data_IF_279796107922
#
_entry.id   IF_279796107922
#
_cell.length_a   1.000
_cell.length_b   1.000
_cell.length_c   1.000
_cell.angle_alpha   90.00
_cell.angle_beta   90.00
_cell.angle_gamma   90.00
#
_symmetry.space_group_name_H-M   'P 1'
#
loop_
_entity.id
_entity.type
_entity.pdbx_description
1 polymer ?
#
# COMPACT_ATOMS: atom_id res chain seq x y z
N UNK A 1 3.86 0.90 11.03
CA UNK A 1 5.19 0.52 11.51
C UNK A 1 6.14 0.24 10.57
N UNK A 2 6.16 0.81 9.62
CA UNK A 2 6.99 0.89 8.12
C UNK A 2 7.60 2.08 8.41
N UNK A 3 6.89 3.26 8.90
CA UNK A 3 7.54 4.68 9.36
C UNK A 3 8.74 4.21 10.33
N UNK A 4 7.97 3.89 11.61
CA UNK A 4 8.81 3.58 12.55
C UNK A 4 10.28 2.77 11.95
N UNK A 5 10.17 1.81 11.04
CA UNK A 5 11.11 1.10 10.41
C UNK A 5 12.17 1.76 9.65
N UNK A 6 11.75 2.82 9.44
CA UNK A 6 12.65 3.72 8.18
C UNK A 6 13.45 4.49 9.32
N UNK A 7 12.56 4.89 10.05
CA UNK A 7 12.99 5.84 10.99
C UNK A 7 14.57 5.42 12.04
N UNK A 8 14.34 3.88 12.70
CA UNK A 8 15.42 2.92 13.01
C UNK A 8 16.50 2.48 12.18
N UNK A 9 16.33 2.40 11.08
CA UNK A 9 17.23 2.31 10.13
C UNK A 9 18.60 2.36 10.47
N UNK A 10 18.96 3.63 10.96
CA UNK A 10 20.55 3.71 11.38
C UNK A 10 20.46 2.44 12.97
N UNK A 11 19.96 2.43 13.77
CA UNK A 11 19.71 1.50 14.59
C UNK A 11 19.72 0.19 14.89
N UNK A 12 19.13 -0.12 13.43
CA UNK A 12 19.38 -1.46 12.51
C UNK A 12 20.21 -1.87 12.09
N UNK A 13 21.05 -1.32 11.29
CA UNK A 13 21.88 -0.89 10.78
C UNK A 13 23.47 -1.26 11.57
N UNK A 14 22.98 -1.03 12.78
CA UNK A 14 24.42 -0.66 13.61
C UNK A 14 23.82 -1.96 14.53
N UNK A 15 22.56 -2.47 14.65
CA UNK A 15 23.01 -4.11 15.39
C UNK A 15 23.12 -4.79 14.04
N UNK A 16 22.56 -5.16 12.96
CA UNK A 16 23.34 -6.01 12.08
C UNK A 16 24.70 -6.38 11.99
N UNK A 17 25.52 -4.92 11.91
CA UNK A 17 27.07 -5.14 11.93
C UNK A 17 27.29 -5.41 13.45
N UNK A 18 27.24 -5.60 14.96
CA UNK A 18 27.59 -5.70 15.77
C UNK A 18 27.68 -7.66 15.92
N UNK A 19 26.87 -7.95 15.04
CA UNK A 19 26.88 -9.58 15.11
C UNK A 19 27.33 -10.00 13.72
N UNK A 20 27.89 -10.77 13.30
CA UNK A 20 28.56 -11.60 12.15
C UNK A 20 27.36 -12.47 11.61
N UNK A 21 26.35 -12.68 12.50
CA UNK A 21 24.87 -13.65 11.88
C UNK A 21 24.05 -12.96 11.61
N UNK A 22 23.82 -11.91 12.11
CA UNK A 22 22.55 -11.06 11.82
C UNK A 22 22.80 -9.90 10.53
N UNK A 23 24.55 -9.63 9.99
CA UNK A 23 24.70 -9.38 8.89
C UNK A 23 23.77 -9.84 7.71
N UNK A 24 23.73 -11.16 7.80
CA UNK A 24 22.85 -12.08 6.53
C UNK A 24 21.75 -11.00 6.31
N UNK A 25 20.64 -10.36 6.93
CA UNK A 25 19.61 -9.93 7.01
C UNK A 25 19.44 -8.37 7.19
N UNK A 26 20.75 -8.21 6.22
CA UNK A 26 20.94 -7.05 5.91
C UNK A 26 20.10 -6.31 4.63
N UNK A 27 19.62 -5.49 4.89
CA UNK A 27 18.29 -4.90 3.60
C UNK A 27 19.42 -4.08 2.89
N UNK A 28 19.18 -4.30 1.41
CA UNK A 28 20.43 -3.52 0.52
C UNK A 28 19.60 -2.05 0.65
N UNK A 29 20.31 -0.96 -0.20
CA UNK A 29 19.65 0.34 -0.26
C UNK A 29 18.62 0.65 -0.99
N UNK A 30 18.60 -0.25 -2.15
CA UNK A 30 17.38 -1.01 -2.77
C UNK A 30 15.84 -1.16 -1.96
N UNK A 31 15.92 -2.12 -1.45
CA UNK A 31 15.28 -2.78 -0.47
C UNK A 31 14.40 -1.65 0.65
N UNK A 32 15.18 -0.95 1.18
CA UNK A 32 15.11 0.72 1.56
C UNK A 32 14.14 1.27 1.11
N UNK A 33 14.75 1.80 -0.42
CA UNK A 33 14.07 2.45 -1.12
C UNK A 33 12.19 1.57 -1.28
N UNK A 34 12.59 0.35 -2.07
CA UNK A 34 11.02 0.20 -2.15
C UNK A 34 10.29 0.10 -0.93
N UNK A 35 10.46 -0.13 0.20
CA UNK A 35 9.85 -0.23 2.11
C UNK A 35 9.30 1.45 1.65
N UNK A 36 10.00 2.32 1.76
CA UNK A 36 9.84 3.60 1.34
C UNK A 36 8.95 4.17 0.46
N UNK A 37 8.25 3.45 -0.72
CA UNK A 37 8.07 3.80 -1.63
C UNK A 37 6.40 2.35 -1.48
N UNK A 38 6.50 1.42 -0.50
CA UNK A 38 5.81 0.71 0.02
C UNK A 38 4.55 1.91 1.08
N UNK A 39 5.48 2.27 2.16
CA UNK A 39 4.73 3.34 2.85
C UNK A 39 3.86 3.93 2.26
N UNK A 40 4.66 4.88 1.41
CA UNK A 40 4.05 5.85 0.36
C UNK A 40 2.62 5.38 -0.25
N UNK A 41 2.74 4.53 -0.74
CA UNK A 41 1.52 3.80 -0.91
C UNK A 41 0.79 3.85 -0.24
N UNK A 42 0.65 2.61 0.60
CA UNK A 42 -0.18 2.60 1.70
C UNK A 42 -0.78 3.30 2.45
N UNK A 43 -0.11 4.36 2.19
CA UNK A 43 -0.94 6.14 3.06
C UNK A 43 -2.49 6.04 2.52
N UNK A 44 -2.30 6.30 1.45
CA UNK A 44 -3.59 6.46 0.73
C UNK A 44 -4.69 5.69 1.31
N UNK A 45 -4.31 4.08 1.66
CA UNK A 45 -5.25 3.83 2.36
C UNK A 45 -5.69 3.50 4.19
N UNK A 46 -4.69 4.53 4.55
CA UNK A 46 -4.38 4.60 6.01
C UNK A 46 -6.24 5.69 6.08
N UNK A 47 -5.90 6.68 5.62
CA UNK A 47 -7.37 7.78 5.59
C UNK A 47 -8.56 7.04 5.06
N UNK A 48 -8.44 5.87 4.08
CA UNK A 48 -10.16 5.56 3.37
C UNK A 48 -10.60 4.73 4.87
N UNK A 49 -9.35 3.64 5.12
CA UNK A 49 -9.62 2.80 6.51
C UNK A 49 -10.16 3.60 7.84
N UNK A 50 -9.17 4.47 8.32
CA UNK A 50 -9.79 5.00 9.69
C UNK A 50 -11.04 5.79 9.97
N UNK A 51 -11.81 6.63 8.35
CA UNK A 51 -12.85 6.83 8.20
C UNK A 51 -13.90 5.97 8.19
N UNK A 52 -13.34 4.85 7.25
CA UNK A 52 -14.67 4.15 7.05
C UNK A 52 -14.90 3.38 8.16
N UNK A 53 -13.79 2.38 9.22
CA UNK A 53 -14.07 2.25 11.00
C UNK A 53 -14.71 2.74 11.76
N UNK A 54 -14.95 4.26 11.56
CA UNK A 54 -15.44 5.42 12.60
C UNK A 54 -16.88 4.90 12.83
N UNK A 55 -17.13 4.80 14.33
CA UNK A 55 -18.34 4.27 15.07
C UNK A 55 -19.54 5.14 15.13
N UNK A 56 -19.10 6.68 15.26
CA UNK A 56 -19.47 8.10 15.47
C UNK A 56 -20.98 8.39 14.54
N UNK A 57 -20.45 8.18 13.25
CA UNK A 57 -21.10 8.37 12.37
C UNK A 57 -21.85 7.11 11.23
N UNK A 58 -22.83 6.66 10.55
CA UNK A 58 -23.05 5.55 9.45
C UNK A 58 -21.78 5.96 8.64
N UNK A 59 -20.72 5.04 7.82
CA UNK A 59 -19.97 5.22 7.01
C UNK A 59 -20.21 4.39 6.04
N UNK A 60 -21.30 3.90 6.02
CA UNK A 60 -21.86 3.02 4.72
C UNK A 60 -21.72 4.16 3.23
N UNK A 61 -22.70 4.46 3.31
CA UNK A 61 -22.47 5.89 2.10
C UNK A 61 -20.94 6.27 1.67
N UNK A 62 -20.26 6.80 2.68
CA UNK A 62 -18.76 6.60 2.05
C UNK A 62 -18.18 5.97 1.52
N UNK A 63 -18.42 4.47 1.81
CA UNK A 63 -17.73 3.22 1.19
C UNK A 63 -17.20 3.10 -0.58
N UNK A 64 -18.67 3.85 -1.21
CA UNK A 64 -18.60 4.17 -2.84
C UNK A 64 -17.62 5.19 -3.10
N UNK A 65 -17.30 6.32 -2.71
CA UNK A 65 -16.57 7.30 -2.72
C UNK A 65 -14.90 6.85 -2.29
N UNK A 66 -14.75 6.22 -1.38
CA UNK A 66 -13.42 5.38 -1.11
C UNK A 66 -12.74 4.93 -2.31
N UNK A 67 -13.92 3.92 -2.34
CA UNK A 67 -13.27 2.92 -3.09
C UNK A 67 -13.09 3.60 -4.92
N UNK A 68 -13.93 4.50 -5.16
CA UNK A 68 -13.52 5.08 -6.15
C UNK A 68 -12.08 5.80 -6.51
N UNK A 69 -11.94 6.41 -4.86
CA UNK A 69 -10.74 7.37 -5.33
C UNK A 69 -9.59 6.50 -4.40
N UNK A 70 -9.33 5.16 -4.39
CA UNK A 70 -8.72 4.58 -3.97
C UNK A 70 -8.30 3.50 -5.47
N UNK A 71 -9.00 3.20 -6.37
CA UNK A 71 -8.54 3.01 -7.83
C UNK A 71 -8.19 3.74 -8.31
N UNK A 72 -8.20 5.00 -8.31
CA UNK A 72 -8.07 6.33 -9.06
C UNK A 72 -6.77 5.99 -8.50
N UNK A 73 -6.15 6.22 -7.20
CA UNK A 73 -5.09 6.73 -6.71
C UNK A 73 -4.13 5.16 -7.70
N UNK A 74 -4.34 4.02 -6.79
CA UNK A 74 -3.93 2.97 -7.44
C UNK A 74 -3.49 2.22 -8.75
N UNK A 75 -4.23 3.32 -10.02
CA UNK A 75 -4.28 2.97 -10.99
C UNK A 75 -3.31 4.41 -11.48
N UNK A 76 -3.02 5.00 -11.14
CA UNK A 76 -1.85 6.47 -11.12
C UNK A 76 -0.83 5.72 -10.63
N UNK A 77 -0.34 5.31 -9.13
CA UNK A 77 0.97 4.99 -8.98
C UNK A 77 1.54 3.50 -9.68
N UNK A 78 0.43 2.60 -10.38
CA UNK A 78 0.82 2.02 -11.21
C UNK A 78 1.14 2.78 -12.27
N UNK A 79 0.72 3.73 -13.09
CA UNK A 79 1.49 4.34 -14.29
C UNK A 79 2.80 4.67 -13.90
N UNK A 80 2.62 5.18 -12.76
CA UNK A 80 4.09 5.54 -12.57
C UNK A 80 5.49 4.68 -12.07
N UNK A 81 5.07 3.72 -11.60
CA UNK A 81 6.20 3.14 -10.97
C UNK A 81 6.50 1.54 -12.65
N UNK A 82 5.48 1.36 -13.59
CA UNK A 82 5.71 1.15 -14.70
C UNK A 82 6.53 1.05 -15.49
N UNK A 83 6.06 3.01 -15.76
CA UNK A 83 7.17 4.26 -16.25
C UNK A 83 8.99 3.89 -16.02
N UNK A 84 8.86 3.48 -14.32
CA UNK A 84 9.96 3.27 -13.82
C UNK A 84 10.75 1.80 -13.89
N UNK A 85 10.28 1.13 -13.77
CA UNK A 85 10.28 -0.03 -13.80
C UNK A 85 9.34 -1.36 -13.93
N UNK A 86 9.14 -1.54 -15.39
CA UNK A 86 7.92 -2.60 -15.51
C UNK A 86 8.13 -3.99 -15.11
N UNK A 87 8.58 -4.62 -14.90
CA UNK A 87 9.00 -6.16 -13.81
C UNK A 87 8.96 -5.74 -12.77
N UNK A 88 9.21 -4.74 -12.28
CA UNK A 88 9.19 -3.97 -10.82
C UNK A 88 8.39 -5.35 -10.33
N UNK A 89 8.42 -5.95 -8.88
CA UNK A 89 7.72 -6.81 -8.08
C UNK A 89 6.55 -5.69 -7.48
N UNK A 90 6.62 -4.08 -7.22
CA UNK A 90 5.80 -3.45 -6.84
C UNK A 90 4.96 -3.29 -7.67
N UNK A 91 5.70 -2.91 -9.37
CA UNK A 91 4.91 -2.84 -10.00
C UNK A 91 3.23 -3.70 -10.75
N UNK A 92 4.08 -5.26 -10.18
CA UNK A 92 3.01 -6.43 -10.01
C UNK A 92 1.77 -6.40 -8.98
N UNK A 93 2.65 -5.87 -7.65
CA UNK A 93 1.87 -5.76 -6.62
C UNK A 93 0.67 -4.76 -6.78
N UNK A 94 0.79 -3.67 -7.03
CA UNK A 94 0.55 -2.42 -7.92
C UNK A 94 -0.92 -3.15 -8.57
N UNK A 95 -1.22 -3.96 -9.60
CA UNK A 95 -1.93 -4.26 -10.59
C UNK A 95 -2.62 -5.29 -10.19
N UNK A 96 -1.98 -6.29 -9.20
CA UNK A 96 -2.58 -7.11 -8.41
C UNK A 96 -3.94 -6.42 -7.22
N UNK A 97 -3.34 -5.47 -6.73
CA UNK A 97 -4.01 -4.58 -5.68
C UNK A 97 -5.10 -3.74 -6.04
N UNK A 98 -4.84 -3.37 -7.71
CA UNK A 98 -6.11 -2.63 -8.40
C UNK A 98 -6.98 -3.88 -8.42
N UNK A 99 -6.73 -4.71 -9.02
CA UNK A 99 -7.54 -6.34 -9.88
C UNK A 99 -8.49 -6.51 -8.81
N UNK A 100 -7.71 -6.69 -7.18
CA UNK A 100 -8.87 -7.19 -6.09
C UNK A 100 -9.84 -6.11 -5.81
N UNK A 101 -9.04 -5.40 -5.83
CA UNK A 101 -10.03 -3.52 -5.69
C UNK A 101 -11.18 -3.55 -6.61
N UNK A 102 -11.16 -3.67 -7.59
CA UNK A 102 -11.64 -3.40 -8.24
C UNK A 102 -12.91 -4.83 -9.06
N UNK A 103 -12.84 -5.92 -8.74
CA UNK A 103 -13.71 -6.53 -8.21
C UNK A 103 -14.62 -6.43 -7.44
N UNK A 104 -14.36 -6.17 -5.77
CA UNK A 104 -15.02 -5.62 -4.98
C UNK A 104 -16.02 -4.79 -5.37
N UNK A 105 -15.38 -3.62 -5.86
CA UNK A 105 -16.38 -2.93 -6.37
C UNK A 105 -17.22 -3.26 -7.31
N UNK A 106 -16.53 -3.93 -8.69
CA UNK A 106 -18.34 -4.57 -9.35
C UNK A 106 -18.91 -5.67 -8.92
N UNK A 107 -18.76 -6.65 -7.78
CA UNK A 107 -19.53 -7.38 -7.11
C UNK A 107 -20.46 -6.54 -6.50
N UNK A 108 -19.95 -4.97 -6.02
CA UNK A 108 -21.06 -3.88 -5.21
C UNK A 108 -21.68 -3.47 -6.23
N UNK A 109 -21.47 -3.32 -6.86
CA UNK A 109 -22.38 -2.31 -8.34
C UNK A 109 -23.55 -3.25 -8.77
N UNK A 110 -23.02 -4.36 -8.74
CA UNK A 110 -24.23 -5.21 -9.54
C UNK A 110 -25.10 -5.73 -8.32
N UNK A 111 -24.69 -5.25 -6.74
CA UNK A 111 -26.12 -5.66 -5.78
C UNK A 111 -26.90 -4.36 -5.72
N UNK A 112 -26.51 -3.42 -6.27
CA UNK A 112 -27.32 -2.08 -6.64
C UNK A 112 -28.18 -1.94 -8.03
N UNK A 113 -27.69 -2.46 -8.67
CA UNK A 113 -28.60 -2.75 -9.95
C UNK A 113 -29.71 -3.74 -9.80
N UNK A 114 -29.82 -4.36 -8.85
CA UNK A 114 -31.00 -5.35 -8.50
C UNK A 114 -31.48 -4.98 -7.78
N UNK A 115 -31.35 -4.10 -6.91
CA UNK A 115 -32.51 -3.64 -5.43
C UNK A 115 -33.25 -2.81 -6.24
#
# INVERSE_FOLDING_TARGET
>A
MLERMLDLRPAISKMLRSEKKLELLSLSNGNWTVLKRLKDILECFVSATTRLSGSRYPTLYLQLPYYAVLLKRLAQEHAKEREKSPDSSLTTALFESWNLLNRYWTNTDDFIAVS
#
